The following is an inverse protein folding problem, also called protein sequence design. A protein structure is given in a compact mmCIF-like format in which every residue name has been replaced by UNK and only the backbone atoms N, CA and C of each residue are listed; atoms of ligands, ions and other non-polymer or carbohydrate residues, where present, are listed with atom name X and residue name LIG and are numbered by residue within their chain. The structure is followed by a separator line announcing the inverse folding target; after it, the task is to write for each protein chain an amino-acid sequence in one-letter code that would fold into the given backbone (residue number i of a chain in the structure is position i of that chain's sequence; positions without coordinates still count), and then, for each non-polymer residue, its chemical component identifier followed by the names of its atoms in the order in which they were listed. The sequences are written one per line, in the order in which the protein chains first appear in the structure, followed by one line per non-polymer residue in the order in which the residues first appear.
data_IF_130571371887
#
_entry.id   IF_130571371887
#
_cell.length_a   1.000
_cell.length_b   1.000
_cell.length_c   1.000
_cell.angle_alpha   90.00
_cell.angle_beta   90.00
_cell.angle_gamma   90.00
#
_symmetry.space_group_name_H-M   'P 1'
#
loop_
_entity.id
_entity.type
_entity.pdbx_description
1 polymer ?
#
# COMPACT_ATOMS: atom_id res chain seq x y z
N UNK A 1 0.94 -2.29 13.27
CA UNK A 1 -0.81 -1.55 13.37
C UNK A 1 -1.84 -2.67 13.05
N UNK A 2 -3.05 -3.73 14.20
CA UNK A 2 -3.64 -4.02 13.63
C UNK A 2 -4.17 -3.86 12.13
N UNK A 3 -4.62 -4.44 11.28
CA UNK A 3 -5.28 -4.62 9.83
C UNK A 3 -6.48 -4.96 10.86
N UNK A 4 -7.35 -4.08 10.72
CA UNK A 4 -8.71 -4.43 10.90
C UNK A 4 -9.44 -5.62 10.23
N UNK A 5 -10.11 -6.48 11.16
CA UNK A 5 -10.64 -7.51 10.55
C UNK A 5 -11.56 -7.75 9.98
N UNK A 6 -11.47 -8.44 8.81
CA UNK A 6 -12.54 -9.34 8.38
C UNK A 6 -13.55 -8.37 8.01
N UNK A 7 -14.07 -7.20 7.68
CA UNK A 7 -15.27 -6.60 7.24
C UNK A 7 -16.37 -7.34 6.59
N UNK A 8 -17.25 -7.82 7.56
CA UNK A 8 -18.36 -8.19 7.48
C UNK A 8 -18.77 -8.11 5.44
N UNK A 9 -18.50 -9.30 4.76
CA UNK A 9 -19.33 -9.64 3.63
C UNK A 9 -20.04 -11.29 3.78
N UNK A 10 -21.04 -11.01 3.98
CA UNK A 10 -22.31 -12.28 4.36
C UNK A 10 -22.99 -11.89 2.92
N UNK A 11 -22.47 -12.76 1.73
CA UNK A 11 -23.42 -12.48 0.75
C UNK A 11 -21.73 -12.85 -1.07
N UNK A 12 -21.82 -13.37 -1.23
CA UNK A 12 -21.10 -13.96 -2.60
C UNK A 12 -21.06 -12.86 -3.49
N UNK A 13 -21.05 -11.64 -3.42
CA UNK A 13 -20.73 -10.78 -4.37
C UNK A 13 -19.24 -10.20 -4.34
N UNK A 14 -19.52 -9.25 -6.12
CA UNK A 14 -18.45 -8.26 -6.10
C UNK A 14 -17.64 -7.82 -5.15
N UNK A 15 -16.16 -8.03 -4.67
CA UNK A 15 -15.59 -7.21 -3.35
C UNK A 15 -15.54 -5.82 -3.76
N UNK A 16 -16.45 -5.58 -2.99
CA UNK A 16 -16.37 -3.76 -2.69
C UNK A 16 -14.91 -2.76 -2.30
N UNK A 17 -15.08 -1.71 -3.59
CA UNK A 17 -13.53 -1.15 -3.38
C UNK A 17 -13.93 -0.73 -2.09
N UNK A 18 -12.71 -0.44 -1.32
CA UNK A 18 -12.15 -0.17 -0.01
C UNK A 18 -10.93 0.88 0.32
N UNK A 19 -10.79 1.75 1.01
CA UNK A 19 -9.07 1.96 1.08
C UNK A 19 -9.27 2.21 2.95
N UNK A 20 -8.51 0.68 3.29
CA UNK A 20 -8.46 1.25 4.84
C UNK A 20 -7.56 2.63 5.42
N UNK A 21 -7.78 2.91 6.44
CA UNK A 21 -7.16 4.43 6.92
C UNK A 21 -5.50 3.77 7.19
N UNK A 22 -4.65 4.68 7.13
CA UNK A 22 -3.30 4.24 7.60
C UNK A 22 -3.11 5.26 8.49
N UNK A 23 -1.69 5.06 8.30
CA UNK A 23 -0.91 6.08 9.88
C UNK A 23 0.14 5.95 8.66
N UNK A 24 0.53 7.06 8.43
CA UNK A 24 1.97 7.25 7.38
C UNK A 24 2.93 8.30 8.37
N UNK A 25 4.02 8.55 8.19
CA UNK A 25 4.76 9.11 9.32
C UNK A 25 6.37 9.68 8.44
N UNK A 26 6.43 10.95 9.42
CA UNK A 26 7.69 12.04 8.15
C UNK A 26 8.56 12.60 10.07
N UNK A 27 9.31 13.22 9.24
CA UNK A 27 9.73 13.51 10.34
C UNK A 27 10.57 15.33 9.77
N UNK A 28 10.58 16.09 10.89
CA UNK A 28 11.89 17.44 10.67
C UNK A 28 13.00 17.04 11.33
N UNK A 29 14.12 17.22 10.62
CA UNK A 29 15.72 17.55 11.32
C UNK A 29 15.93 18.47 11.78
N UNK A 30 15.73 19.42 13.10
CA UNK A 30 16.36 20.38 13.28
C UNK A 30 18.25 19.94 13.26
N UNK A 31 19.07 20.91 12.93
CA UNK A 31 20.57 20.86 12.86
C UNK A 31 20.80 21.86 13.45
N UNK A 32 21.56 21.90 14.62
CA UNK A 32 22.30 23.51 15.22
C UNK A 32 22.97 24.16 13.90
N UNK A 33 24.16 23.50 13.18
CA UNK A 33 25.34 23.64 12.49
C UNK A 33 24.91 23.71 10.78
N UNK A 34 23.89 23.08 10.65
CA UNK A 34 23.08 22.98 9.12
C UNK A 34 21.89 23.38 8.82
N UNK A 35 21.86 23.62 7.59
CA UNK A 35 19.87 24.02 7.00
C UNK A 35 19.20 22.20 7.67
N UNK A 36 18.32 22.69 8.48
CA UNK A 36 17.22 21.79 8.58
C UNK A 36 16.49 21.13 7.45
N UNK A 37 16.32 20.01 7.63
CA UNK A 37 15.81 18.99 6.25
C UNK A 37 14.54 18.25 6.88
N UNK A 38 13.55 17.69 6.23
CA UNK A 38 12.50 16.99 6.17
C UNK A 38 12.42 15.68 5.56
N UNK A 39 12.04 14.90 6.13
CA UNK A 39 11.76 13.75 5.53
C UNK A 39 10.70 12.52 5.27
N UNK A 40 10.12 12.29 4.51
CA UNK A 40 8.48 11.30 4.30
C UNK A 40 8.95 9.86 4.43
N UNK A 41 8.13 9.17 5.02
CA UNK A 41 8.74 7.86 4.99
C UNK A 41 7.92 7.23 3.73
N UNK A 42 8.58 6.94 2.77
CA UNK A 42 7.39 6.47 1.42
C UNK A 42 6.19 5.06 2.10
N UNK A 43 5.78 5.46 1.34
CA UNK A 43 4.64 3.98 1.64
C UNK A 43 3.61 4.05 1.21
N UNK A 44 3.36 2.82 0.70
CA UNK A 44 2.20 2.42 -0.82
C UNK A 44 0.69 2.50 0.22
N UNK A 45 0.29 3.33 -0.39
CA UNK A 45 -1.60 3.51 0.10
C UNK A 45 -2.41 2.00 -0.12
N UNK A 46 -3.27 1.50 0.31
CA UNK A 46 -3.72 0.14 0.54
C UNK A 46 -5.39 0.62 -0.34
N UNK A 47 -5.40 -0.21 -0.99
CA UNK A 47 -6.75 -0.13 -1.79
C UNK A 47 -7.16 -2.06 -1.49
N UNK A 48 -8.22 -2.18 -1.69
CA UNK A 48 -8.92 -3.41 -2.05
C UNK A 48 -10.34 -3.39 -2.33
N UNK A 49 -10.87 -4.72 -3.31
CA UNK A 49 -11.82 -4.99 -3.77
C UNK A 49 -11.43 -4.38 -5.13
N UNK A 50 -13.08 -3.77 -6.00
CA UNK A 50 -13.61 -3.00 -6.91
C UNK A 50 -13.10 -4.31 -8.38
N UNK A 51 -12.85 -4.12 -9.39
CA UNK A 51 -12.54 -4.22 -10.23
C UNK A 51 -11.06 -3.92 -11.06
N UNK A 52 -10.09 -3.42 -10.72
CA UNK A 52 -9.14 -2.98 -11.09
C UNK A 52 -8.03 -3.41 -12.17
N UNK A 53 -8.77 -3.89 -13.20
CA UNK A 53 -8.04 -4.08 -14.69
C UNK A 53 -6.79 -3.56 -15.02
N UNK A 54 -6.85 -2.45 -15.01
CA UNK A 54 -5.93 -1.24 -15.41
C UNK A 54 -4.77 -1.04 -14.33
N UNK A 55 -5.24 -1.28 -12.71
CA UNK A 55 -4.77 -1.02 -11.29
C UNK A 55 -5.71 0.22 -10.56
N UNK A 56 -5.22 0.30 -9.72
CA UNK A 56 -5.95 1.20 -9.02
C UNK A 56 -5.44 2.86 -9.17
N UNK A 57 -6.01 3.80 -9.23
CA UNK A 57 -5.59 5.21 -9.20
C UNK A 57 -6.11 6.02 -8.40
N UNK A 58 -4.71 6.69 -7.77
CA UNK A 58 -5.57 7.62 -6.64
C UNK A 58 -5.59 8.78 -6.92
N UNK A 59 -6.65 9.91 -5.94
CA UNK A 59 -6.50 11.42 -6.47
C UNK A 59 -6.73 11.62 -4.83
N UNK A 60 -6.34 12.91 -4.65
CA UNK A 60 -7.19 13.42 -3.23
C UNK A 60 -8.29 14.00 -3.09
N UNK A 61 -8.91 13.62 -2.40
CA UNK A 61 -10.70 13.82 -2.46
C UNK A 61 -10.92 15.39 -2.23
N UNK A 62 -12.08 15.20 -3.19
CA UNK A 62 -12.68 17.12 -2.81
C UNK A 62 -12.82 17.46 -1.55
N UNK A 63 -12.83 18.65 -1.35
CA UNK A 63 -11.95 19.09 -0.14
C UNK A 63 -11.13 18.72 0.76
N UNK A 64 -10.16 18.21 0.24
CA UNK A 64 -8.65 17.21 1.11
C UNK A 64 -7.74 18.11 0.54
N UNK A 65 -6.43 18.47 1.04
CA UNK A 65 -5.24 18.60 0.55
C UNK A 65 -3.78 17.87 1.45
N UNK A 66 -3.41 17.25 0.70
CA UNK A 66 -1.93 16.88 1.07
C UNK A 66 -1.15 18.68 2.14
N UNK A 67 -0.50 17.48 3.15
CA UNK A 67 0.07 18.55 3.88
C UNK A 67 1.17 19.15 2.56
N UNK A 68 2.12 20.53 2.94
CA UNK A 68 3.07 20.95 1.90
C UNK A 68 4.39 19.52 2.13
N UNK A 69 5.16 19.65 1.50
CA UNK A 69 6.06 19.14 1.21
C UNK A 69 5.94 17.41 1.10
N UNK A 70 4.63 16.92 0.81
CA UNK A 70 4.22 15.71 0.34
C UNK A 70 3.10 15.48 -1.07
N UNK A 71 3.23 14.39 -1.79
CA UNK A 71 2.35 13.93 -2.46
C UNK A 71 2.44 12.75 -2.98
N UNK A 72 0.97 11.69 -3.57
CA UNK A 72 1.17 10.56 -4.04
C UNK A 72 1.13 10.57 -5.62
N UNK A 73 1.89 9.48 -5.75
CA UNK A 73 1.70 8.85 -6.93
C UNK A 73 0.33 8.65 -7.71
N UNK A 74 -0.19 9.22 -8.78
CA UNK A 74 -1.84 9.07 -8.84
C UNK A 74 -1.44 7.17 -9.46
N UNK A 75 -0.67 6.42 -9.90
CA UNK A 75 -0.54 5.13 -10.90
C UNK A 75 -0.45 4.37 -9.85
N UNK A 76 -0.09 4.63 -8.78
CA UNK A 76 0.98 3.40 -7.46
C UNK A 76 0.72 3.36 -6.66
N UNK A 77 -0.34 4.90 -6.30
CA UNK A 77 -0.37 5.05 -4.45
C UNK A 77 0.78 4.99 -3.86
N UNK A 78 2.09 5.59 -4.32
CA UNK A 78 2.48 6.06 -3.31
C UNK A 78 2.86 7.13 -2.63
N UNK A 79 2.97 7.03 -1.72
CA UNK A 79 2.37 8.83 -0.72
C UNK A 79 4.28 8.79 -0.19
N UNK A 80 4.88 10.06 -0.70
CA UNK A 80 6.22 10.54 -0.94
C UNK A 80 6.43 12.13 -0.42
N UNK A 81 7.32 12.36 -0.32
CA UNK A 81 7.69 13.56 -0.31
C UNK A 81 7.96 14.32 -1.57
N UNK A 82 7.89 15.71 -2.09
CA UNK A 82 8.16 16.45 -3.27
C UNK A 82 9.05 17.35 -2.91
N UNK A 83 9.67 17.71 -1.38
CA UNK A 83 11.04 18.78 -1.34
C UNK A 83 10.10 19.89 -0.43
N UNK A 84 9.38 19.80 -0.21
CA UNK A 84 8.77 20.66 0.38
C UNK A 84 9.01 21.01 1.87
N UNK A 85 8.95 21.71 2.76
CA UNK A 85 9.00 21.93 4.18
C UNK A 85 7.49 21.02 4.77
N UNK A 86 8.36 20.29 6.05
CA UNK A 86 6.75 19.50 6.51
C UNK A 86 6.30 20.80 7.51
N UNK A 87 5.04 20.91 8.13
CA UNK A 87 4.49 21.35 9.50
C UNK A 87 4.53 20.24 10.64
N UNK A 88 5.33 20.35 11.58
CA UNK A 88 4.81 18.99 12.94
C UNK A 88 3.48 18.89 13.32
N UNK A 89 3.16 17.71 13.70
CA UNK A 89 1.83 17.49 13.81
C UNK A 89 1.58 16.59 13.51
N UNK A 90 -0.33 16.36 13.72
CA UNK A 90 -0.78 14.84 12.99
C UNK A 90 -1.61 15.98 11.84
N UNK A 91 -1.78 15.20 11.18
CA UNK A 91 -2.47 15.93 9.79
C UNK A 91 -3.37 14.63 9.18
N UNK A 92 -4.58 14.94 8.94
CA UNK A 92 -5.61 14.08 7.94
C UNK A 92 -5.63 14.54 6.81
N UNK A 93 -5.90 13.44 5.97
CA UNK A 93 -6.57 13.47 4.17
C UNK A 93 -6.79 12.67 4.32
N UNK A 94 -8.11 12.91 2.72
CA UNK A 94 -8.89 12.30 2.42
C UNK A 94 -8.33 11.83 0.98
N UNK A 95 -8.32 10.43 0.70
CA UNK A 95 -8.07 9.99 -0.89
C UNK A 95 -8.98 9.29 -1.62
N UNK A 96 -9.11 9.61 -3.04
CA UNK A 96 -10.42 8.84 -3.57
C UNK A 96 -9.46 7.97 -4.06
N UNK A 97 -9.87 6.44 -4.33
CA UNK A 97 -9.28 5.41 -5.18
C UNK A 97 -9.78 5.20 -5.63
N UNK A 98 -9.88 4.98 -7.42
CA UNK A 98 -10.54 4.35 -8.72
C UNK A 98 -9.92 3.33 -8.93
N UNK A 99 -11.00 2.20 -9.25
CA UNK A 99 -10.37 0.63 -10.01
C UNK A 99 -11.15 0.92 -11.34
N UNK A 100 -11.22 2.02 -12.29
CA UNK A 100 -12.33 2.68 -13.25
C UNK A 100 -13.31 2.65 -13.86
N UNK A 101 -14.16 2.16 -12.96
CA UNK A 101 -15.32 2.13 -12.88
C UNK A 101 -16.63 2.41 -11.79
N UNK A 102 -15.72 2.60 -10.42
CA UNK A 102 -15.96 2.89 -9.13
C UNK A 102 -15.14 3.33 -8.56
N UNK A 103 -15.38 4.46 -7.21
CA UNK A 103 -14.35 5.15 -6.24
C UNK A 103 -14.93 4.63 -5.39
N UNK A 104 -13.58 4.63 -4.21
CA UNK A 104 -13.83 4.61 -2.88
C UNK A 104 -13.10 6.01 -2.38
N UNK A 105 -13.38 6.43 -1.11
CA UNK A 105 -12.18 7.40 -0.36
C UNK A 105 -12.44 7.02 1.16
N UNK A 106 -11.19 6.62 1.72
CA UNK A 106 -10.52 6.71 2.81
C UNK A 106 -10.18 7.57 3.46
N UNK A 107 -9.82 7.78 4.81
CA UNK A 107 -8.99 9.02 5.46
C UNK A 107 -7.69 8.35 6.21
N UNK A 108 -6.66 9.50 5.57
CA UNK A 108 -5.39 8.83 6.22
C UNK A 108 -4.44 10.05 7.37
N UNK A 109 -3.78 9.33 8.23
CA UNK A 109 -3.32 10.21 9.11
C UNK A 109 -1.99 10.19 8.96
N UNK A 110 -1.68 11.51 8.80
CA UNK A 110 -0.10 11.37 8.91
C UNK A 110 0.91 12.79 10.11
N UNK A 111 1.90 11.65 10.44
CA UNK A 111 2.37 12.45 11.80
C UNK A 111 3.75 13.05 11.21
N UNK A 112 4.05 13.92 11.62
CA UNK A 112 5.12 14.46 11.39
C UNK A 112 6.13 14.54 12.55
N UNK A 113 7.08 14.46 13.32
CA UNK A 113 7.69 14.07 14.96
C UNK A 113 9.27 14.90 13.87
N UNK A 114 9.47 16.20 15.08
CA UNK A 114 10.48 16.75 15.45
C UNK A 114 11.77 16.42 15.47
N UNK A 115 13.02 16.33 15.43
CA UNK A 115 14.23 15.47 16.24
C UNK A 115 15.42 16.47 15.69
N UNK A 116 15.53 16.61 17.08
CA UNK A 116 17.44 17.15 16.60
C UNK A 116 18.48 16.37 16.47
N UNK A 117 19.53 16.86 15.42
CA UNK A 117 20.71 16.25 15.04
C UNK A 117 20.29 15.09 14.16
N UNK A 118 19.51 13.73 14.55
CA UNK A 118 19.00 12.89 13.95
C UNK A 118 17.67 12.33 14.04
N UNK A 119 17.11 11.75 12.78
CA UNK A 119 15.53 11.01 13.21
C UNK A 119 15.26 9.68 12.74
N UNK A 120 14.96 8.90 13.25
CA UNK A 120 15.34 7.18 12.59
C UNK A 120 14.36 7.57 10.90
N UNK A 121 14.92 7.06 10.38
CA UNK A 121 14.53 6.88 8.93
C UNK A 121 14.01 5.48 8.67
N UNK A 122 12.89 5.24 7.94
CA UNK A 122 12.24 4.01 7.83
C UNK A 122 13.38 3.82 6.81
N UNK A 123 14.25 2.10 7.05
CA UNK A 123 14.60 1.86 6.06
C UNK A 123 13.70 1.33 5.00
N UNK A 124 14.21 1.14 3.60
CA UNK A 124 13.81 0.48 3.05
C UNK A 124 12.89 -0.97 2.97
N UNK A 125 12.20 -1.24 3.25
CA UNK A 125 11.31 -2.76 3.72
C UNK A 125 9.77 -3.01 3.19
N UNK A 126 9.56 -4.04 3.54
CA UNK A 126 8.51 -4.92 3.70
C UNK A 126 7.49 -4.80 5.08
N UNK A 127 6.42 -4.68 5.45
CA UNK A 127 6.17 -4.73 6.70
C UNK A 127 6.27 -5.36 7.47
N UNK A 128 6.63 -5.31 8.63
CA UNK A 128 6.98 -6.07 9.93
C UNK A 128 6.06 -6.99 10.49
N UNK A 129 5.39 -8.04 9.67
CA UNK A 129 4.38 -8.79 9.95
C UNK A 129 4.74 -10.19 9.06
N UNK A 130 4.63 -11.73 9.83
CA UNK A 130 4.47 -12.59 9.21
C UNK A 130 3.34 -13.12 8.49
N UNK A 131 1.77 -11.99 8.57
CA UNK A 131 0.77 -12.88 7.41
C UNK A 131 0.32 -11.56 7.35
N UNK A 132 -0.35 -11.63 5.97
CA UNK A 132 -1.28 -10.23 5.40
C UNK A 132 -2.55 -10.91 4.97
N UNK A 133 -3.64 -11.24 5.57
CA UNK A 133 -4.65 -11.60 4.85
C UNK A 133 -4.88 -10.59 3.84
N UNK A 134 -5.68 -10.85 2.66
CA UNK A 134 -6.38 -9.79 1.82
C UNK A 134 -7.36 -10.29 1.72
N UNK A 135 -8.36 -9.42 1.38
CA UNK A 135 -9.68 -9.71 1.39
C UNK A 135 -9.88 -11.34 0.02
N UNK A 136 -11.03 -11.84 0.48
CA UNK A 136 -11.31 -12.76 0.27
C UNK A 136 -11.95 -12.31 -1.44
N UNK A 137 -11.65 -13.23 -2.49
CA UNK A 137 -11.64 -13.02 -3.91
C UNK A 137 -12.75 -14.26 -4.39
N UNK A 138 -13.80 -13.43 -5.64
CA UNK A 138 -14.82 -14.38 -5.84
C UNK A 138 -14.21 -15.24 -7.05
N UNK A 139 -15.33 -16.36 -7.92
CA UNK A 139 -14.69 -16.74 -9.26
C UNK A 139 -15.89 -16.07 -10.26
N UNK A 140 -15.44 -15.50 -11.25
CA UNK A 140 -15.92 -14.89 -12.03
C UNK A 140 -16.02 -13.01 -11.61
N UNK A 141 -15.85 -12.68 -11.01
CA UNK A 141 -15.87 -11.36 -10.28
C UNK A 141 -14.51 -10.80 -10.19
N UNK A 142 -14.48 -9.73 -11.10
CA UNK A 142 -12.36 -8.57 -10.80
C UNK A 142 -12.41 -8.49 -9.24
N UNK A 143 -11.43 -8.68 -9.02
CA UNK A 143 -11.08 -8.02 -7.59
C UNK A 143 -8.95 -7.55 -7.88
N UNK A 144 -9.00 -6.80 -6.82
CA UNK A 144 -7.71 -6.04 -6.69
C UNK A 144 -7.13 -5.58 -4.59
N UNK A 145 -5.75 -5.86 -5.06
CA UNK A 145 -5.58 -5.80 -3.43
C UNK A 145 -4.18 -4.92 -3.65
N UNK A 146 -3.77 -4.05 -3.43
CA UNK A 146 -2.43 -3.21 -2.99
C UNK A 146 -1.53 -3.83 -2.25
N UNK A 147 -0.41 -3.83 -2.65
CA UNK A 147 0.93 -4.96 -2.06
C UNK A 147 1.57 -3.40 -1.16
N UNK A 148 2.42 -3.88 -0.01
CA UNK A 148 3.10 -2.92 0.98
C UNK A 148 4.46 -2.99 1.05
N UNK A 149 4.73 -2.06 0.79
CA UNK A 149 6.26 -1.52 1.03
C UNK A 149 6.30 -0.01 1.81
N UNK A 150 7.46 0.58 2.80
CA UNK A 150 7.57 1.35 3.20
C UNK A 150 8.95 1.98 3.57
N UNK A 151 9.65 3.01 3.38
CA UNK A 151 11.11 3.44 3.66
C UNK A 151 11.45 3.89 2.58
N UNK A 152 12.40 4.29 2.27
CA UNK A 152 13.83 5.23 1.85
C UNK A 152 14.40 4.23 0.68
N UNK A 153 13.67 3.65 -0.48
CA UNK A 153 13.69 2.92 -1.48
C UNK A 153 13.15 4.03 -2.75
N UNK A 154 14.10 4.25 -3.88
CA UNK A 154 14.09 5.20 -4.85
C UNK A 154 13.12 4.87 -5.58
N UNK A 155 11.72 5.82 -5.64
CA UNK A 155 11.11 5.54 -6.66
C UNK A 155 11.35 5.44 -8.53
N UNK A 156 10.49 4.54 -9.31
CA UNK A 156 9.26 3.63 -8.58
C UNK A 156 9.81 2.77 -8.22
N UNK A 157 9.29 1.88 -7.41
CA UNK A 157 9.05 0.84 -6.79
C UNK A 157 8.67 -0.47 -7.67
N UNK A 158 9.28 -1.99 -7.83
CA UNK A 158 8.53 -2.74 -8.61
C UNK A 158 8.32 -4.31 -7.77
N UNK A 159 7.38 -4.93 -8.10
CA UNK A 159 7.37 -6.68 -7.67
C UNK A 159 7.00 -7.27 -8.02
N UNK A 160 7.30 -8.61 -7.40
CA UNK A 160 7.95 -9.86 -8.18
C UNK A 160 7.02 -10.38 -6.68
N UNK A 161 6.53 -11.45 -7.85
CA UNK A 161 6.15 -12.62 -7.29
C UNK A 161 7.43 -13.75 -6.35
N UNK A 162 7.55 -14.20 -5.33
CA UNK A 162 9.00 -14.58 -4.95
C UNK A 162 8.66 -16.14 -4.78
N UNK A 163 7.79 -16.83 -3.95
CA UNK A 163 7.03 -17.74 -3.88
C UNK A 163 6.06 -18.01 -4.08
N UNK A 164 5.10 -19.05 -4.16
CA UNK A 164 3.87 -19.64 -3.67
C UNK A 164 3.04 -19.23 -5.13
N UNK A 165 1.77 -19.10 -4.94
CA UNK A 165 1.08 -18.67 -6.21
C UNK A 165 -0.15 -18.08 -5.82
N UNK A 166 -0.94 -17.74 -6.96
CA UNK A 166 -1.71 -16.70 -6.59
C UNK A 166 -2.77 -17.23 -7.39
N UNK A 167 -4.08 -17.21 -6.84
CA UNK A 167 -5.50 -17.88 -7.38
C UNK A 167 -5.16 -17.56 -9.17
N UNK A 168 -5.57 -18.92 -9.84
CA UNK A 168 -5.76 -18.76 -11.32
C UNK A 168 -6.84 -17.65 -11.68
N UNK A 169 -6.45 -17.21 -12.99
CA UNK A 169 -6.86 -15.93 -13.74
C UNK A 169 -6.56 -14.50 -12.61
N UNK A 170 -5.51 -14.69 -11.55
CA UNK A 170 -4.94 -13.37 -11.11
C UNK A 170 -3.30 -13.01 -11.14
N UNK A 171 -2.67 -11.73 -10.89
CA UNK A 171 -1.73 -11.50 -11.69
C UNK A 171 -0.79 -10.44 -10.85
N UNK A 172 -0.02 -10.27 -10.49
CA UNK A 172 0.83 -8.55 -9.71
C UNK A 172 1.34 -7.74 -10.84
N UNK A 173 1.06 -7.21 -10.64
CA UNK A 173 0.92 -5.70 -11.28
C UNK A 173 2.38 -5.52 -10.82
N UNK A 174 3.35 -5.48 -11.67
CA UNK A 174 4.87 -5.03 -11.14
C UNK A 174 5.31 -3.32 -11.13
N UNK A 175 4.44 -3.08 -11.96
CA UNK A 175 4.67 -1.53 -11.80
C UNK A 175 3.94 -0.14 -10.88
N UNK A 176 2.86 -0.94 -10.63
CA UNK A 176 1.48 -0.59 -9.40
C UNK A 176 1.62 -1.20 -8.04
N UNK A 177 2.24 -2.32 -8.34
CA UNK A 177 2.19 -3.18 -6.68
C UNK A 177 0.94 -3.39 -6.23
N UNK A 178 -0.21 -4.06 -7.06
CA UNK A 178 -1.14 -4.67 -7.27
C UNK A 178 -1.57 -6.00 -7.57
N UNK A 179 -2.14 -6.78 -6.75
CA UNK A 179 -2.56 -7.91 -7.27
C UNK A 179 -3.97 -7.83 -7.33
N UNK A 180 -4.21 -8.32 -9.29
CA UNK A 180 -5.54 -7.88 -9.85
C UNK A 180 -5.78 -9.15 -10.22
N UNK A 181 -7.33 -9.44 -10.88
CA UNK A 181 -7.73 -10.38 -11.86
C UNK A 181 -9.23 -10.94 -11.23
N UNK A 182 -9.54 -11.63 -12.31
CA UNK A 182 -10.92 -12.65 -11.80
C UNK A 182 -10.53 -14.04 -11.70
N UNK A 183 -10.57 -14.36 -10.07
CA UNK A 183 -10.40 -16.03 -10.35
C UNK A 183 -10.79 -16.48 -10.89
N UNK A 184 -10.26 -17.90 -11.62
CA UNK A 184 -10.80 -18.91 -12.21
C UNK A 184 -11.67 -19.90 -11.55
N UNK A 185 -12.80 -20.49 -11.99
CA UNK A 185 -13.83 -21.61 -11.09
C UNK A 185 -12.46 -22.62 -10.51
N UNK A 186 -11.67 -23.00 -11.23
CA UNK A 186 -11.06 -23.87 -10.62
C UNK A 186 -9.95 -23.47 -9.23
N UNK A 187 -10.37 -22.30 -8.88
CA UNK A 187 -9.39 -21.75 -7.65
C UNK A 187 -10.74 -21.78 -6.78
N UNK A 188 -12.33 -22.08 -6.75
CA UNK A 188 -12.80 -22.11 -5.55
C UNK A 188 -12.59 -23.38 -4.21
N UNK A 189 -12.57 -23.01 -3.23
CA UNK A 189 -12.83 -23.62 -1.73
C UNK A 189 -11.17 -23.64 -1.82
N UNK A 190 -9.81 -22.75 -2.13
CA UNK A 190 -8.84 -22.38 -1.96
C UNK A 190 -8.30 -21.31 -0.94
N UNK A 191 -7.51 -21.39 -0.27
CA UNK A 191 -6.31 -21.08 0.11
C UNK A 191 -5.44 -20.48 -0.62
N UNK A 192 -4.86 -19.54 -0.99
CA UNK A 192 -3.41 -18.75 -1.83
C UNK A 192 -2.73 -18.37 -0.81
N UNK A 193 -1.07 -19.31 -1.27
CA UNK A 193 -0.21 -17.90 -0.13
C UNK A 193 0.91 -17.69 -1.11
N UNK A 194 1.21 -16.63 -0.88
CA UNK A 194 2.77 -16.13 -1.65
C UNK A 194 3.09 -15.34 -0.95
N UNK A 195 4.57 -14.99 -1.01
CA UNK A 195 5.44 -13.97 -0.56
C UNK A 195 5.78 -13.43 -1.89
N UNK A 196 6.19 -12.01 -1.85
CA UNK A 196 7.06 -11.32 -2.86
C UNK A 196 8.57 -10.14 -2.83
N UNK A 197 9.35 -10.19 -3.77
CA UNK A 197 10.10 -8.78 -3.58
C UNK A 197 9.45 -7.62 -4.11
N UNK A 198 10.42 -6.87 -3.45
CA UNK A 198 10.03 -5.60 -3.63
C UNK A 198 11.36 -4.59 -4.18
N UNK A 199 11.71 -4.36 -4.91
CA UNK A 199 12.64 -3.42 -5.54
C UNK A 199 12.73 -2.40 -5.78
N UNK A 200 13.56 -1.28 -5.32
CA UNK A 200 13.75 0.67 -5.56
C UNK A 200 14.35 0.17 -7.36
N UNK A 201 14.31 1.62 -8.17
CA UNK A 201 15.08 1.93 -9.38
C UNK A 201 15.83 1.76 -9.59
N UNK A 202 16.74 1.29 -8.68
CA UNK A 202 17.97 0.82 -8.51
C UNK A 202 18.05 -0.77 -8.46
N UNK A 203 17.47 -1.43 -8.32
CA UNK A 203 17.77 -2.61 -7.97
C UNK A 203 17.78 -3.25 -6.78
N UNK A 204 17.46 -2.14 -5.60
CA UNK A 204 17.79 -2.36 -4.25
C UNK A 204 16.71 -3.04 -3.95
N UNK A 205 16.27 -4.34 -3.27
CA UNK A 205 15.64 -5.28 -2.37
C UNK A 205 15.17 -4.62 -1.24
N UNK A 206 13.63 -4.60 -0.58
CA UNK A 206 13.18 -4.06 -0.08
C UNK A 206 13.72 -5.00 1.34
N UNK A 207 14.00 -4.19 3.10
CA UNK A 207 14.53 -5.41 3.39
C UNK A 207 13.26 -6.10 4.19
N UNK A 208 13.09 -7.62 4.88
CA UNK A 208 11.97 -8.44 5.06
C UNK A 208 13.18 -8.23 6.67
N UNK A 209 12.00 -7.75 7.45
CA UNK A 209 12.00 -7.70 8.88
C UNK A 209 11.37 -8.93 9.82
N UNK A 210 12.50 -9.51 10.11
CA UNK A 210 11.90 -10.75 10.88
C UNK A 210 12.63 -12.41 10.51
N UNK A 211 12.54 -13.46 10.86
CA UNK A 211 12.87 -14.44 10.78
C UNK A 211 12.34 -15.08 9.26
N UNK A 212 11.04 -14.36 8.83
CA UNK A 212 10.23 -15.00 7.35
C UNK A 212 10.12 -13.50 6.78
N UNK A 213 9.44 -13.56 5.77
CA UNK A 213 8.88 -12.78 4.85
C UNK A 213 7.25 -12.71 4.83
N UNK A 214 6.94 -11.44 5.04
CA UNK A 214 5.42 -11.42 4.95
C UNK A 214 4.88 -12.21 3.87
N UNK A 215 3.86 -13.22 4.56
CA UNK A 215 2.95 -13.82 3.76
C UNK A 215 1.51 -13.42 3.60
N UNK A 216 1.72 -12.83 2.62
CA UNK A 216 0.29 -12.71 1.97
C UNK A 216 -0.97 -13.75 1.51
N UNK A 217 -1.77 -13.81 1.88
CA UNK A 217 -3.02 -14.81 1.71
C UNK A 217 -4.13 -14.49 1.28
N UNK A 218 -5.25 -15.34 -0.01
CA UNK A 218 -5.90 -15.01 -0.32
C UNK A 218 -7.05 -16.18 -0.40
N UNK A 219 -8.03 -16.18 -0.02
CA UNK A 219 -8.62 -16.96 0.12
C UNK A 219 -10.63 -16.93 -1.33
N UNK A 220 -10.61 -18.24 -1.72
CA UNK A 220 -11.16 -18.03 -2.69
C UNK A 220 -12.86 -18.99 -2.04
N UNK A 221 -13.36 -18.38 -1.84
CA UNK A 221 -14.84 -19.20 -1.31
C UNK A 221 -15.29 -19.95 -2.22
N UNK A 222 -15.96 -21.34 -2.24
CA UNK A 222 -17.41 -21.87 -2.80
C UNK A 222 -18.19 -21.40 -3.35
#
# INVERSE_FOLDING_TARGET
MPITRKGDIVGGGPPKLVVPGQTLSGCIVNRPDADSYCFVNNETLLAYGGAPLSGYTWTVAALSTLLAGTTVDPETGIFHSNGGMLVPGTHTFDMTVSDGSRTATGTFTFVVKTYEGFAPSAVFQQPAVSSIPLPDAYTGYGCGASLWALGEGELPWSWYLTTGELPPGMVIDQSRGVVRGTPHSSAAGNTYSFTITVKDKTGKEALILGSNPPTYTIFVPR
#
